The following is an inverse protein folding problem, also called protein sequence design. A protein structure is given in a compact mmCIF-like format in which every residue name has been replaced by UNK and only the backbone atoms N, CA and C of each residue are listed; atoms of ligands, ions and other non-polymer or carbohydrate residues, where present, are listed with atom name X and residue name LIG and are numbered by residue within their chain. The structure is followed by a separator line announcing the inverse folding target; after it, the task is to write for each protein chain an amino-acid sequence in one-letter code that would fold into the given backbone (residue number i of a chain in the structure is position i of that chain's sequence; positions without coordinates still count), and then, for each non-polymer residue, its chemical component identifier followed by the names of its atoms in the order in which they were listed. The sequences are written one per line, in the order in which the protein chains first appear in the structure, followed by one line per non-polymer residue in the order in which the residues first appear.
data_IF_045069317801
#
_entry.id   IF_045069317801
#
_cell.length_a   1.000
_cell.length_b   1.000
_cell.length_c   1.000
_cell.angle_alpha   90.00
_cell.angle_beta   90.00
_cell.angle_gamma   90.00
#
_symmetry.space_group_name_H-M   'P 1'
#
loop_
_entity.id
_entity.type
_entity.pdbx_description
1 polymer ?
#
# COMPACT_ATOMS: atom_id res chain seq x y z
N UNK A 1 -14.60 78.37 9.28
CA UNK A 1 -13.14 77.69 9.74
C UNK A 1 -14.09 76.33 9.81
N UNK A 2 -13.70 75.93 8.59
CA UNK A 2 -13.97 74.53 8.28
C UNK A 2 -12.80 73.20 8.78
N UNK A 3 -13.15 72.25 9.23
CA UNK A 3 -12.77 71.11 8.86
C UNK A 3 -13.37 70.19 10.00
N UNK A 4 -14.10 69.38 9.09
CA UNK A 4 -14.33 68.50 8.64
C UNK A 4 -13.49 67.14 8.79
N UNK A 5 -14.34 65.90 9.58
CA UNK A 5 -14.28 64.43 9.51
C UNK A 5 -13.24 63.69 8.71
N UNK A 6 -12.14 62.71 9.46
CA UNK A 6 -11.96 61.60 8.74
C UNK A 6 -11.50 60.55 9.39
N UNK A 7 -12.74 59.63 9.76
CA UNK A 7 -12.72 58.40 10.13
C UNK A 7 -11.72 57.74 9.08
N UNK A 8 -10.65 57.52 9.19
CA UNK A 8 -9.96 56.00 9.14
C UNK A 8 -10.40 54.80 9.94
N UNK A 9 -11.57 54.12 9.25
CA UNK A 9 -11.65 52.76 9.42
C UNK A 9 -10.61 52.22 9.18
N UNK A 10 -9.63 51.58 9.37
CA UNK A 10 -8.76 50.27 10.17
C UNK A 10 -9.42 49.08 8.93
N UNK A 11 -9.76 49.20 7.57
CA UNK A 11 -9.62 47.94 6.99
C UNK A 11 -8.72 47.33 7.49
N UNK A 12 -8.46 46.15 8.89
CA UNK A 12 -7.91 45.09 8.94
C UNK A 12 -7.98 43.77 7.50
N UNK A 13 -7.02 44.29 6.40
CA UNK A 13 -6.73 43.67 5.24
C UNK A 13 -6.20 42.10 6.10
N UNK A 14 -7.68 41.63 5.53
CA UNK A 14 -7.03 39.89 5.70
C UNK A 14 -5.88 39.67 4.91
N UNK A 15 -4.94 40.12 5.39
CA UNK A 15 -3.54 39.40 5.37
C UNK A 15 -3.61 37.61 4.48
N UNK A 16 -4.05 37.47 3.93
CA UNK A 16 -3.83 35.88 2.71
C UNK A 16 -2.57 36.14 2.54
N UNK A 17 -1.93 35.73 3.20
CA UNK A 17 -0.14 35.24 3.58
C UNK A 17 -0.15 34.18 2.51
N UNK A 18 0.48 34.63 0.89
CA UNK A 18 0.60 33.30 0.00
C UNK A 18 1.14 31.88 0.87
N UNK A 19 0.76 30.94 0.98
CA UNK A 19 0.95 29.69 1.75
C UNK A 19 2.04 29.13 0.56
N UNK A 20 2.50 29.56 -0.22
CA UNK A 20 3.39 28.82 -0.74
C UNK A 20 5.00 29.91 -1.79
N UNK A 21 5.79 30.65 -1.00
CA UNK A 21 6.81 31.09 -0.88
C UNK A 21 8.19 30.31 -1.42
N UNK A 22 8.02 29.30 -0.53
CA UNK A 22 9.16 28.20 -0.34
C UNK A 22 9.67 27.63 -1.78
N UNK A 23 11.13 27.40 -2.20
CA UNK A 23 11.27 26.49 -3.20
C UNK A 23 11.02 25.03 -3.17
N UNK A 24 10.63 24.09 -4.23
CA UNK A 24 9.97 23.36 -4.42
C UNK A 24 11.08 22.20 -3.52
N UNK A 25 11.83 22.56 -3.62
CA UNK A 25 13.34 21.71 -3.31
C UNK A 25 13.23 21.25 -1.57
N UNK A 26 12.60 22.39 -1.30
CA UNK A 26 12.98 22.95 0.78
C UNK A 26 11.61 21.92 0.66
N UNK A 27 10.76 22.39 0.32
CA UNK A 27 9.27 21.81 0.70
C UNK A 27 9.80 19.93 -0.08
N UNK A 28 10.11 19.57 -0.98
CA UNK A 28 10.28 18.10 -0.72
C UNK A 28 11.34 17.56 0.74
N UNK A 29 12.45 18.28 0.68
CA UNK A 29 13.16 18.04 2.05
C UNK A 29 12.12 18.37 3.76
N UNK A 30 11.32 19.01 3.56
CA UNK A 30 10.64 18.96 4.91
C UNK A 30 9.55 18.10 4.52
N UNK A 31 9.09 17.67 3.65
CA UNK A 31 7.85 16.55 3.75
C UNK A 31 8.71 15.04 4.18
N UNK A 32 10.15 14.80 3.21
CA UNK A 32 10.89 13.89 3.64
C UNK A 32 11.27 13.64 4.91
N UNK A 33 11.29 14.53 5.98
CA UNK A 33 11.54 14.53 6.95
C UNK A 33 10.40 14.35 7.61
N UNK A 34 9.15 15.12 7.79
CA UNK A 34 7.86 14.72 8.44
C UNK A 34 6.89 13.59 7.99
N UNK A 35 7.88 13.07 7.07
CA UNK A 35 7.15 11.48 6.65
C UNK A 35 7.61 10.25 7.34
N UNK A 36 8.86 10.38 7.97
CA UNK A 36 9.12 9.29 8.24
C UNK A 36 8.03 8.51 9.43
N UNK A 37 7.32 9.19 9.90
CA UNK A 37 6.25 8.90 11.13
C UNK A 37 5.00 8.63 10.66
N UNK A 38 5.07 9.17 9.35
CA UNK A 38 3.39 10.06 9.58
C UNK A 38 3.13 9.97 7.35
N UNK A 39 3.58 8.83 7.01
CA UNK A 39 3.20 8.73 5.41
C UNK A 39 1.66 8.05 5.50
N UNK A 40 0.78 7.63 5.69
CA UNK A 40 -0.51 7.83 5.74
C UNK A 40 -1.10 9.26 5.86
N UNK A 41 -0.59 9.89 6.64
CA UNK A 41 -1.07 11.14 7.29
C UNK A 41 -0.83 11.96 6.10
N UNK A 42 0.51 11.86 5.15
CA UNK A 42 0.74 12.72 4.30
C UNK A 42 0.22 12.43 2.50
N UNK A 43 -0.17 10.93 2.58
CA UNK A 43 -1.16 10.71 1.65
C UNK A 43 -2.63 10.61 1.42
N UNK A 44 -2.92 10.60 2.35
CA UNK A 44 -4.81 10.74 2.93
C UNK A 44 -4.72 12.57 3.33
N UNK A 45 -4.53 13.29 3.87
CA UNK A 45 -4.63 14.13 4.16
C UNK A 45 -3.78 15.58 3.63
N UNK A 46 -2.43 15.61 3.57
CA UNK A 46 -2.22 16.76 2.89
C UNK A 46 -1.28 16.87 1.11
N UNK A 47 -1.45 15.55 0.56
CA UNK A 47 -2.09 15.53 -0.70
C UNK A 47 -2.86 15.90 -1.47
N UNK A 48 -4.01 16.47 -0.78
CA UNK A 48 -5.61 16.82 -0.89
C UNK A 48 -5.75 18.64 -0.71
N UNK A 49 -4.57 18.96 0.20
CA UNK A 49 -4.81 20.89 0.28
C UNK A 49 -4.74 21.53 -0.52
N UNK A 50 -3.86 21.19 -1.50
CA UNK A 50 -3.53 21.59 -3.23
C UNK A 50 -2.71 20.78 -4.05
N UNK A 51 -2.99 21.41 -5.33
CA UNK A 51 -1.88 20.32 -6.67
C UNK A 51 -0.91 20.52 -6.08
N UNK A 52 0.26 21.76 -5.86
CA UNK A 52 1.15 22.21 -5.66
C UNK A 52 1.46 20.88 -4.67
N UNK A 53 1.08 20.77 -3.51
CA UNK A 53 0.92 20.02 -2.48
C UNK A 53 1.01 18.41 -2.91
N UNK A 54 0.03 18.07 -3.60
CA UNK A 54 -0.48 17.09 -4.27
C UNK A 54 0.90 16.35 -5.42
N UNK A 55 1.34 17.13 -6.01
CA UNK A 55 2.97 17.04 -6.65
C UNK A 55 3.69 16.53 -5.94
N UNK A 56 4.08 17.50 -5.11
CA UNK A 56 5.43 17.34 -4.14
C UNK A 56 5.32 15.76 -3.02
N UNK A 57 3.84 15.77 -2.70
CA UNK A 57 3.27 14.25 -2.08
C UNK A 57 3.62 13.22 -3.14
N UNK A 58 3.21 13.57 -3.88
CA UNK A 58 2.96 12.03 -5.14
C UNK A 58 4.81 11.80 -5.73
N UNK A 59 5.61 12.85 -5.70
CA UNK A 59 6.84 12.81 -6.05
C UNK A 59 7.55 11.89 -4.74
N UNK A 60 7.71 12.45 -3.41
CA UNK A 60 7.65 11.74 -2.17
C UNK A 60 7.60 10.20 -2.40
N UNK A 61 6.11 9.85 -2.64
CA UNK A 61 5.91 8.63 -2.80
C UNK A 61 6.52 7.82 -3.94
N UNK A 62 6.29 8.49 -4.69
CA UNK A 62 7.12 7.70 -6.00
C UNK A 62 8.85 7.15 -5.37
N UNK A 63 9.37 8.38 -5.48
CA UNK A 63 10.53 8.16 -4.70
C UNK A 63 11.11 7.35 -3.31
N UNK A 64 10.81 7.01 -2.30
CA UNK A 64 10.41 6.91 -1.14
C UNK A 64 10.20 5.79 -1.06
N UNK A 65 8.56 5.60 -0.69
CA UNK A 65 7.92 4.89 -0.10
C UNK A 65 7.37 3.66 -1.12
N UNK A 66 7.19 3.87 -2.48
CA UNK A 66 6.76 2.82 -3.56
C UNK A 66 7.51 1.77 -3.32
N UNK A 67 9.03 1.91 -3.43
CA UNK A 67 10.15 0.92 -3.72
C UNK A 67 10.49 0.18 -2.53
N UNK A 68 9.34 0.93 -0.92
CA UNK A 68 9.45 -0.13 -0.12
C UNK A 68 8.13 -1.12 -0.14
N UNK A 69 7.35 -1.23 -0.95
CA UNK A 69 6.21 -1.96 -1.13
C UNK A 69 6.65 -3.11 -1.87
N UNK A 70 6.04 -4.45 -1.56
CA UNK A 70 6.11 -5.54 -2.24
C UNK A 70 4.87 -6.57 -2.06
N UNK A 71 4.64 -7.31 -3.41
CA UNK A 71 3.47 -7.82 -3.61
C UNK A 71 3.51 -9.12 -3.45
N UNK A 72 3.19 -10.23 -2.77
CA UNK A 72 3.23 -11.74 -2.55
C UNK A 72 2.15 -12.08 -2.94
N UNK A 73 1.46 -12.81 -3.99
CA UNK A 73 0.98 -13.44 -4.13
C UNK A 73 0.56 -14.98 -3.67
N UNK A 74 -0.46 -15.33 -3.10
CA UNK A 74 -0.59 -16.43 -2.30
C UNK A 74 -1.28 -17.66 -3.37
N UNK A 75 -0.75 -18.51 -3.83
CA UNK A 75 -1.33 -19.22 -5.26
C UNK A 75 -2.18 -20.30 -4.67
N UNK A 76 -3.21 -20.35 -5.53
CA UNK A 76 -3.82 -21.38 -4.95
C UNK A 76 -3.53 -22.91 -5.77
N UNK A 77 -4.12 -23.98 -5.15
CA UNK A 77 -3.44 -25.45 -5.39
C UNK A 77 -4.32 -25.93 -6.54
N UNK A 78 -3.77 -26.29 -8.15
CA UNK A 78 -4.41 -26.73 -8.80
C UNK A 78 -3.95 -28.21 -9.43
N UNK A 79 -4.41 -29.28 -9.46
CA UNK A 79 -4.23 -30.34 -10.43
C UNK A 79 -3.49 -30.11 -11.87
N UNK A 80 -2.13 -30.44 -11.37
CA UNK A 80 -1.37 -30.36 -12.72
C UNK A 80 -2.28 -31.17 -14.22
N UNK A 81 -3.00 -31.92 -13.77
CA UNK A 81 -3.27 -32.66 -14.98
C UNK A 81 -4.71 -32.14 -15.27
N UNK A 82 -5.78 -31.94 -14.51
CA UNK A 82 -6.86 -31.14 -15.26
C UNK A 82 -6.66 -29.82 -14.76
N UNK A 83 -6.29 -29.20 -14.65
CA UNK A 83 -6.42 -27.55 -14.36
C UNK A 83 -6.62 -27.33 -12.80
N UNK A 84 -8.05 -28.15 -12.64
CA UNK A 84 -8.87 -27.82 -11.47
C UNK A 84 -8.39 -27.15 -10.33
N UNK A 85 -8.84 -26.27 -9.62
CA UNK A 85 -8.87 -26.23 -8.27
C UNK A 85 -9.19 -26.96 -6.95
N UNK A 86 -7.73 -27.32 -6.73
CA UNK A 86 -7.74 -28.91 -5.82
C UNK A 86 -8.56 -28.28 -4.48
N UNK A 87 -8.09 -27.37 -4.10
CA UNK A 87 -8.56 -26.64 -2.59
C UNK A 87 -8.81 -25.10 -2.73
N UNK A 88 -10.74 -24.88 -2.88
CA UNK A 88 -11.14 -23.52 -2.33
C UNK A 88 -10.61 -22.77 -0.81
N UNK A 89 -10.04 -22.00 -0.70
CA UNK A 89 -9.66 -21.44 0.56
C UNK A 89 -8.75 -20.89 0.30
N UNK A 90 -8.25 -21.31 2.19
CA UNK A 90 -6.98 -20.37 2.55
C UNK A 90 -5.56 -20.92 1.91
N UNK A 91 -4.82 -19.85 1.18
CA UNK A 91 -3.56 -20.13 0.95
C UNK A 91 -2.61 -21.16 1.31
N UNK A 92 -1.82 -21.85 0.82
CA UNK A 92 -0.89 -22.57 1.27
C UNK A 92 -0.07 -21.98 1.55
N UNK A 93 0.79 -22.12 2.59
CA UNK A 93 2.01 -21.98 3.22
C UNK A 93 3.07 -22.21 2.76
N UNK A 94 3.91 -21.46 2.05
CA UNK A 94 5.20 -21.28 1.20
C UNK A 94 4.88 -21.70 -0.04
N UNK A 95 3.39 -21.57 -0.67
CA UNK A 95 3.21 -21.43 -2.28
C UNK A 95 2.97 -20.15 -2.54
N UNK A 96 4.32 -19.44 -2.41
CA UNK A 96 3.65 -17.33 -2.53
C UNK A 96 5.02 -17.02 -3.39
N UNK A 97 4.68 -16.54 -4.63
CA UNK A 97 4.85 -15.52 -5.70
C UNK A 97 5.39 -13.95 -4.60
N UNK A 98 6.73 -13.76 -4.22
CA UNK A 98 6.75 -12.22 -3.81
C UNK A 98 7.17 -11.55 -5.08
N UNK A 99 6.61 -10.61 -5.11
CA UNK A 99 7.34 -9.44 -6.67
C UNK A 99 7.84 -8.20 -5.75
N UNK A 100 8.48 -7.69 -6.16
CA UNK A 100 9.51 -6.61 -5.41
C UNK A 100 9.19 -5.58 -6.51
N UNK A 101 9.29 -3.98 -6.11
CA UNK A 101 9.28 -2.97 -7.17
C UNK A 101 9.96 -2.89 -7.84
N UNK A 102 10.61 -2.73 -9.34
CA UNK A 102 11.31 -2.34 -9.93
C UNK A 102 11.72 -0.98 -10.57
N UNK A 103 10.47 -0.51 -11.09
CA UNK A 103 10.76 0.91 -11.73
C UNK A 103 9.09 1.42 -11.74
N UNK A 104 8.93 2.33 -12.56
CA UNK A 104 7.94 3.13 -13.07
C UNK A 104 7.96 2.85 -14.40
N UNK A 105 7.08 2.88 -14.99
CA UNK A 105 6.93 3.44 -16.51
C UNK A 105 7.02 4.45 -16.61
N UNK A 106 7.34 4.84 -18.69
CA UNK A 106 7.65 5.91 -18.93
C UNK A 106 6.64 6.87 -18.68
N UNK A 107 5.37 6.95 -18.39
CA UNK A 107 4.78 7.91 -18.40
C UNK A 107 4.29 7.95 -16.31
N UNK A 108 5.30 7.45 -15.82
CA UNK A 108 5.68 7.35 -14.11
C UNK A 108 3.92 6.83 -14.06
N UNK A 109 2.58 6.49 -14.18
CA UNK A 109 1.84 6.31 -14.13
C UNK A 109 1.26 4.89 -13.00
N UNK A 110 2.14 3.83 -14.00
CA UNK A 110 2.32 2.56 -13.65
C UNK A 110 3.27 2.29 -12.54
N UNK A 111 3.61 1.88 -11.89
CA UNK A 111 4.62 1.11 -10.99
C UNK A 111 4.56 -0.73 -11.32
N UNK A 112 6.09 -1.24 -11.97
CA UNK A 112 6.58 -1.88 -11.93
C UNK A 112 6.61 -3.40 -10.79
N UNK A 113 6.33 -3.86 -10.91
CA UNK A 113 6.80 -4.96 -9.58
C UNK A 113 6.88 -6.52 -10.46
N UNK A 114 8.18 -6.95 -10.44
CA UNK A 114 8.54 -8.13 -11.19
C UNK A 114 9.10 -9.28 -9.75
N UNK A 115 8.60 -10.68 -10.12
CA UNK A 115 8.80 -12.16 -9.65
C UNK A 115 10.15 -11.86 -9.66
N UNK A 116 11.09 -12.90 -8.87
CA UNK A 116 12.64 -12.78 -9.10
C UNK A 116 12.36 -13.94 -10.14
N UNK A 117 13.88 -13.93 -10.51
CA UNK A 117 14.08 -15.05 -11.73
C UNK A 117 13.94 -16.44 -11.50
N UNK A 118 14.38 -16.55 -9.94
CA UNK A 118 14.60 -18.03 -9.88
C UNK A 118 14.29 -18.31 -8.06
N UNK A 119 12.75 -19.09 -8.05
CA UNK A 119 12.55 -18.79 -6.63
C UNK A 119 13.46 -20.15 -5.89
N UNK A 120 13.28 -19.75 -4.52
CA UNK A 120 14.65 -21.17 -3.57
C UNK A 120 13.70 -21.88 -2.78
N UNK A 121 13.49 -22.75 -2.52
CA UNK A 121 12.38 -23.21 -1.65
C UNK A 121 13.62 -24.49 -0.81
N UNK A 122 13.93 -23.74 0.32
CA UNK A 122 15.61 -24.79 1.26
C UNK A 122 16.83 -25.19 -0.01
N UNK A 123 17.10 -26.17 -0.06
CA UNK A 123 18.65 -26.12 -1.35
C UNK A 123 17.60 -26.29 -2.46
N UNK A 124 16.79 -26.53 -2.81
CA UNK A 124 16.28 -26.80 -4.16
C UNK A 124 16.23 -24.95 -5.04
N UNK A 125 16.69 -24.82 -6.18
CA UNK A 125 16.37 -23.31 -6.76
C UNK A 125 15.97 -23.86 -8.00
N UNK A 126 14.46 -23.58 -8.02
CA UNK A 126 13.61 -23.33 -9.77
C UNK A 126 13.16 -22.47 -10.50
N UNK A 127 13.89 -22.34 -11.76
CA UNK A 127 13.65 -20.75 -12.49
C UNK A 127 12.05 -20.80 -12.57
N UNK A 128 11.70 -19.20 -12.85
CA UNK A 128 10.39 -18.64 -13.00
C UNK A 128 10.08 -19.22 -14.84
N UNK A 129 11.13 -19.43 -15.32
CA UNK A 129 10.39 -19.70 -17.01
C UNK A 129 10.47 -21.19 -17.04
N UNK A 130 10.94 -22.05 -16.35
CA UNK A 130 10.74 -23.20 -16.04
C UNK A 130 9.30 -23.61 -15.55
N UNK A 131 9.24 -22.89 -14.51
CA UNK A 131 7.85 -22.93 -13.40
C UNK A 131 6.42 -22.22 -14.38
N UNK A 132 6.89 -21.32 -15.34
CA UNK A 132 6.04 -21.21 -16.82
C UNK A 132 5.70 -22.24 -17.43
N UNK A 133 7.00 -22.48 -17.79
CA UNK A 133 6.69 -23.56 -19.14
C UNK A 133 6.08 -25.23 -18.82
N UNK A 134 6.36 -25.63 -17.14
CA UNK A 134 5.97 -26.69 -16.68
C UNK A 134 4.35 -26.48 -16.42
N UNK A 135 3.85 -24.99 -16.77
CA UNK A 135 2.47 -24.78 -16.14
C UNK A 135 2.08 -24.89 -14.98
N UNK A 136 3.03 -24.48 -13.89
CA UNK A 136 3.26 -24.80 -12.73
C UNK A 136 2.75 -23.32 -12.33
N UNK A 137 3.31 -22.30 -12.74
CA UNK A 137 2.60 -20.92 -12.50
C UNK A 137 2.38 -20.52 -14.20
N UNK A 138 1.41 -20.35 -14.42
CA UNK A 138 0.44 -20.09 -15.53
C UNK A 138 -0.12 -18.56 -15.09
N UNK A 139 -0.38 -17.99 -16.03
CA UNK A 139 -0.93 -16.23 -16.21
C UNK A 139 -2.36 -16.32 -14.74
N UNK A 140 -3.28 -17.42 -15.06
CA UNK A 140 -4.57 -17.65 -15.21
C UNK A 140 -4.14 -17.87 -13.30
N UNK A 141 -3.59 -18.23 -12.88
CA UNK A 141 -3.08 -18.84 -11.66
C UNK A 141 -2.33 -17.70 -10.84
N UNK A 142 -1.83 -17.33 -11.62
CA UNK A 142 -1.23 -15.77 -10.70
C UNK A 142 -2.66 -14.75 -10.89
N UNK A 143 -3.17 -14.56 -11.41
CA UNK A 143 -4.22 -14.25 -11.80
C UNK A 143 -5.56 -14.25 -10.40
N UNK A 144 -5.52 -15.65 -10.48
CA UNK A 144 -6.38 -16.51 -9.24
C UNK A 144 -6.26 -16.11 -8.12
N UNK A 145 -4.98 -15.84 -7.67
CA UNK A 145 -3.73 -15.39 -6.56
C UNK A 145 -4.64 -14.89 -5.58
N UNK A 146 -4.53 -14.54 -4.80
CA UNK A 146 -4.18 -13.70 -3.60
C UNK A 146 -3.57 -12.79 -3.28
N UNK A 147 -4.05 -11.10 -3.43
CA UNK A 147 -2.29 -10.57 -3.27
C UNK A 147 -2.83 -10.15 -2.35
N UNK A 148 -1.25 -10.46 -1.37
CA UNK A 148 -1.10 -9.52 -0.37
C UNK A 148 -0.12 -8.26 0.01
N UNK A 149 -0.21 -7.30 0.02
CA UNK A 149 0.56 -6.16 -0.35
C UNK A 149 0.89 -5.36 1.31
N UNK A 150 2.64 -5.47 1.19
CA UNK A 150 3.43 -5.30 1.79
C UNK A 150 4.14 -3.83 2.27
N UNK A 151 4.14 -3.30 3.19
CA UNK A 151 4.77 -2.23 3.19
C UNK A 151 5.63 -2.34 4.35
N UNK A 152 7.27 -2.06 3.94
CA UNK A 152 8.42 -2.27 4.45
C UNK A 152 9.45 -4.43 4.13
N UNK A 153 10.37 -4.71 4.43
CA UNK A 153 10.68 -5.98 4.57
C UNK A 153 9.94 -6.80 5.79
N UNK A 154 9.20 -6.17 6.77
CA UNK A 154 8.41 -7.12 7.24
C UNK A 154 6.73 -7.81 6.64
N UNK A 155 7.02 -9.25 6.16
CA UNK A 155 5.96 -9.85 5.55
C UNK A 155 4.70 -10.38 6.47
N UNK A 156 4.78 -10.11 7.99
CA UNK A 156 3.92 -10.51 8.90
C UNK A 156 3.11 -9.27 8.68
N UNK A 157 3.03 -8.53 8.34
CA UNK A 157 2.12 -7.01 8.54
C UNK A 157 1.29 -6.89 7.03
N UNK A 158 1.23 -7.64 6.06
CA UNK A 158 0.71 -7.74 4.64
C UNK A 158 -1.05 -7.37 4.75
N UNK A 159 -1.48 -6.27 4.13
CA UNK A 159 -2.79 -6.86 3.75
C UNK A 159 -3.30 -6.66 2.57
N UNK A 160 -4.30 -8.06 3.03
CA UNK A 160 -4.68 -8.82 1.32
C UNK A 160 -5.28 -7.86 0.76
N UNK A 161 -5.27 -7.87 -0.47
CA UNK A 161 -6.45 -6.88 -1.16
C UNK A 161 -6.26 -6.98 -3.01
N UNK A 162 -7.10 -6.16 -3.27
CA UNK A 162 -7.36 -6.28 -4.97
C UNK A 162 -6.14 -5.46 -5.69
N UNK A 163 -4.99 -5.61 -6.04
CA UNK A 163 -4.30 -5.16 -6.63
C UNK A 163 -4.52 -4.87 -7.68
N UNK A 164 -4.68 -2.89 -8.54
CA UNK A 164 -5.15 -2.80 -9.65
C UNK A 164 -4.06 -2.67 -10.90
N UNK A 165 -4.11 -3.39 -11.12
CA UNK A 165 -3.31 -3.99 -12.25
C UNK A 165 -3.63 -4.75 -13.57
N UNK A 166 -2.50 -5.62 -14.07
CA UNK A 166 -2.18 -6.01 -14.99
C UNK A 166 -0.95 -7.37 -15.25
N UNK A 167 -1.03 -8.37 -15.08
CA UNK A 167 0.08 -8.87 -15.20
C UNK A 167 0.76 -9.73 -16.86
N UNK A 168 2.00 -9.55 -17.17
CA UNK A 168 2.29 -9.68 -18.44
C UNK A 168 4.18 -10.20 -18.04
N UNK A 169 4.22 -10.96 -19.26
CA UNK A 169 5.58 -11.76 -19.18
C UNK A 169 6.51 -10.97 -20.00
N UNK A 170 7.33 -10.98 -19.12
CA UNK A 170 8.86 -10.09 -19.95
C UNK A 170 9.85 -11.10 -20.02
N UNK A 171 9.96 -11.74 -21.47
CA UNK A 171 10.87 -12.38 -22.42
C UNK A 171 12.49 -12.41 -22.48
N UNK A 172 12.38 -10.97 -22.39
CA UNK A 172 13.87 -10.72 -21.84
C UNK A 172 14.75 -10.50 -20.90
N UNK A 173 13.60 -10.96 -19.76
CA UNK A 173 14.44 -11.05 -18.10
C UNK A 173 13.86 -12.09 -17.42
N UNK A 174 12.98 -12.62 -18.02
CA UNK A 174 12.43 -14.91 -17.93
C UNK A 174 11.51 -14.36 -16.77
N UNK A 175 10.59 -13.23 -16.49
CA UNK A 175 10.29 -12.92 -14.99
C UNK A 175 8.70 -12.65 -15.52
N UNK A 176 7.70 -12.59 -14.54
CA UNK A 176 6.42 -11.93 -14.04
C UNK A 176 6.49 -10.19 -13.91
N UNK A 177 5.91 -9.40 -14.85
CA UNK A 177 5.69 -8.37 -14.90
C UNK A 177 4.52 -7.63 -14.11
N UNK A 178 4.06 -7.44 -12.84
CA UNK A 178 3.00 -6.66 -12.38
C UNK A 178 2.76 -5.42 -13.13
N UNK A 179 2.13 -4.83 -13.68
CA UNK A 179 2.02 -3.29 -14.06
C UNK A 179 0.85 -2.71 -13.25
N UNK A 180 1.46 -2.00 -12.41
CA UNK A 180 0.11 -1.55 -10.90
C UNK A 180 0.11 0.11 -11.57
N UNK A 181 -1.39 0.22 -10.94
CA UNK A 181 -1.74 1.87 -11.10
C UNK A 181 -1.61 2.21 -9.61
N UNK A 182 -0.31 2.42 -9.53
CA UNK A 182 0.78 2.78 -8.24
C UNK A 182 -0.41 3.98 -7.01
N UNK A 183 -0.69 4.96 -7.66
CA UNK A 183 -1.66 5.82 -6.95
C UNK A 183 -3.07 5.11 -6.42
N UNK A 184 -3.51 4.56 -6.99
CA UNK A 184 -4.79 3.50 -6.81
C UNK A 184 -4.62 2.58 -5.46
N UNK A 185 -3.37 2.09 -5.72
CA UNK A 185 -2.72 0.78 -4.98
C UNK A 185 -2.52 1.82 -3.67
N UNK A 186 -1.56 3.05 -3.31
CA UNK A 186 -1.53 3.60 -2.14
C UNK A 186 -2.76 4.07 -1.59
N UNK A 187 -3.78 4.73 -2.32
CA UNK A 187 -4.88 5.10 -1.58
C UNK A 187 -6.09 3.52 -0.99
N UNK A 188 -6.09 2.97 -1.89
CA UNK A 188 -6.47 1.79 -1.13
C UNK A 188 -5.85 0.87 0.11
N UNK A 189 -4.37 1.00 0.13
CA UNK A 189 -3.87 0.93 1.08
C UNK A 189 -3.78 1.44 2.80
N UNK A 190 -3.88 2.49 2.61
CA UNK A 190 -4.00 3.38 3.26
C UNK A 190 -5.37 3.43 4.54
N UNK A 191 -6.34 3.31 2.98
CA UNK A 191 -7.54 3.38 3.57
C UNK A 191 -8.03 1.82 4.18
N UNK A 192 -7.61 0.62 3.93
CA UNK A 192 -7.55 -0.42 4.23
C UNK A 192 -6.81 -0.40 6.02
N UNK A 193 -5.48 0.14 5.89
CA UNK A 193 -4.95 0.61 6.97
C UNK A 193 -5.47 1.23 8.46
N UNK A 194 -6.29 2.50 8.10
CA UNK A 194 -6.94 3.18 8.61
C UNK A 194 -7.90 2.01 9.41
N UNK A 195 -8.70 1.13 8.44
CA UNK A 195 -10.12 0.26 9.10
C UNK A 195 -9.92 -0.57 10.16
N UNK A 196 -8.66 -1.27 9.86
CA UNK A 196 -7.95 -2.60 10.26
C UNK A 196 -7.81 -1.72 11.79
N UNK A 197 -7.11 -0.53 11.82
CA UNK A 197 -6.90 0.31 13.55
C UNK A 197 -8.36 0.61 13.72
N UNK A 198 -9.35 0.83 13.17
CA UNK A 198 -10.72 1.11 13.45
C UNK A 198 -11.38 -0.25 14.29
N UNK A 199 -11.08 -1.09 14.18
CA UNK A 199 -11.71 -2.48 13.98
C UNK A 199 -10.79 -2.60 15.47
N UNK A 200 -9.82 -2.60 15.42
CA UNK A 200 -9.29 -3.48 17.32
C UNK A 200 -9.75 -1.99 17.88
N UNK A 201 -10.30 -1.05 17.92
CA UNK A 201 -11.18 -0.01 19.03
C UNK A 201 -12.24 -0.21 18.79
N UNK A 202 -12.76 -1.79 19.84
CA UNK A 202 -13.74 -1.64 20.33
C UNK A 202 -13.96 -2.16 21.84
N UNK A 203 -13.90 -1.43 22.66
CA UNK A 203 -14.00 -1.78 24.28
C UNK A 203 -14.99 -2.54 24.37
N UNK A 204 -14.77 -4.10 24.85
CA UNK A 204 -15.59 -5.28 25.01
C UNK A 204 -16.30 -4.58 26.19
N UNK A 205 -18.21 -4.95 25.48
CA UNK A 205 -19.13 -4.45 26.67
C UNK A 205 -18.92 -5.39 27.86
N UNK A 206 -18.65 -4.60 29.23
CA UNK A 206 -18.97 -5.31 30.49
C UNK A 206 -19.64 -6.27 30.58
N UNK A 207 -18.82 -7.44 31.09
CA UNK A 207 -19.91 -8.40 31.67
C UNK A 207 -19.68 -8.13 32.74
N UNK A 208 -21.01 -7.44 33.92
CA UNK A 208 -21.11 -7.75 35.28
C UNK A 208 -21.84 -8.65 35.78
N UNK A 209 -21.04 -9.71 35.74
CA UNK A 209 -21.15 -11.30 36.91
C UNK A 209 -21.27 -11.03 38.65
N UNK A 210 -22.57 -11.12 38.89
CA UNK A 210 -22.74 -10.62 40.05
C UNK A 210 -22.53 -11.67 41.06
N UNK A 211 -21.17 -11.98 41.30
CA UNK A 211 -21.41 -12.68 42.30
C UNK A 211 -21.46 -12.98 43.56
N UNK A 212 -23.31 -14.10 43.91
CA UNK A 212 -23.38 -14.12 45.21
C UNK A 212 -22.53 -15.23 46.08
N UNK A 213 -22.00 -14.67 47.11
CA UNK A 213 -21.28 -15.37 47.83
C UNK A 213 -22.41 -15.90 48.65
N UNK A 214 -22.37 -17.49 48.59
CA UNK A 214 -23.08 -17.98 49.94
C UNK A 214 -22.29 -18.50 50.94
N UNK A 215 -22.56 -18.21 52.59
CA UNK A 215 -21.77 -18.94 53.01
C UNK A 215 -22.40 -19.50 53.99
N UNK A 216 -21.75 -20.88 54.33
CA UNK A 216 -22.46 -22.15 54.94
C UNK A 216 -21.05 -22.25 55.42
N UNK A 217 -21.62 -21.91 57.09
CA UNK A 217 -21.32 -22.33 58.40
C UNK A 217 -21.60 -23.72 58.89
N UNK A 218 -20.90 -24.48 58.84
CA UNK A 218 -20.78 -25.64 60.19
C UNK A 218 -20.75 -24.77 61.30
#
# INVERSE_FOLDING_TARGET
MTSETSNQAGTLFAVCAPTSILPVELWLHILERASIYEASHLWTAVRHVSRKFKDLVERVFASIYLPMFAITLSLPRRDPTSGALLWPGAPIPRAQLSMSFDGLNADESFALFRSPSVLKEGTNATSVEELKNTSVLPLERLQAATAWVHFTRNQLTGIAMRVPGYLSWDEERKTWVWSVKWKDLMTQFYASRKQKSSVQVQPSKGVTGRTRFSNNCT
#
